data_IF_373989825576
#
_entry.id   IF_373989825576
#
_cell.length_a   1.000
_cell.length_b   1.000
_cell.length_c   1.000
_cell.angle_alpha   90.00
_cell.angle_beta   90.00
_cell.angle_gamma   90.00
#
_symmetry.space_group_name_H-M   'P 1'
#
loop_
_entity.id
_entity.type
_entity.pdbx_description
1 polymer ?
#
# COMPACT_ATOMS: atom_id res chain seq x y z
N UNK A 1 20.13 -59.21 45.97
CA UNK A 1 19.38 -58.88 44.79
C UNK A 1 18.53 -57.36 44.23
N UNK A 2 17.13 -57.60 45.12
CA UNK A 2 16.24 -56.61 44.84
C UNK A 2 16.61 -54.96 45.05
N UNK A 3 17.59 -54.88 46.36
CA UNK A 3 18.32 -53.57 46.44
C UNK A 3 19.13 -53.19 44.93
N UNK A 4 19.84 -54.05 44.42
CA UNK A 4 20.69 -53.90 43.64
C UNK A 4 20.26 -53.51 41.87
N UNK A 5 19.42 -53.74 41.98
CA UNK A 5 17.94 -53.78 40.71
C UNK A 5 17.39 -52.79 40.40
N UNK A 6 16.75 -51.87 42.25
CA UNK A 6 16.62 -50.45 42.68
C UNK A 6 17.42 -49.41 42.21
N UNK A 7 19.03 -49.73 42.92
CA UNK A 7 19.30 -48.66 42.12
C UNK A 7 19.69 -48.67 40.77
N UNK A 8 19.82 -50.04 40.23
CA UNK A 8 20.00 -49.91 38.67
C UNK A 8 19.20 -48.95 37.91
N UNK A 9 18.05 -49.39 38.51
CA UNK A 9 16.79 -48.42 37.77
C UNK A 9 16.86 -46.96 37.98
N UNK A 10 16.97 -46.58 39.47
CA UNK A 10 17.20 -45.22 39.71
C UNK A 10 18.27 -44.66 38.63
N UNK A 11 19.62 -45.11 38.54
CA UNK A 11 20.51 -44.71 38.33
C UNK A 11 20.31 -44.26 36.71
N UNK A 12 19.71 -45.71 35.86
CA UNK A 12 19.30 -45.23 34.65
C UNK A 12 17.72 -44.17 34.69
N UNK A 13 17.33 -43.94 35.45
CA UNK A 13 16.13 -42.78 35.10
C UNK A 13 17.42 -41.47 35.18
N UNK A 14 18.06 -41.11 35.78
CA UNK A 14 18.86 -40.20 36.36
C UNK A 14 19.82 -39.69 35.19
N UNK A 15 20.28 -41.04 34.55
CA UNK A 15 20.69 -40.81 33.58
C UNK A 15 19.75 -40.29 32.26
N UNK A 16 18.50 -41.21 31.96
CA UNK A 16 17.39 -40.55 30.69
C UNK A 16 17.06 -38.93 31.25
N UNK A 17 16.93 -38.57 32.22
CA UNK A 17 16.54 -37.21 32.75
C UNK A 17 17.44 -36.49 32.49
N UNK A 18 18.58 -36.45 32.84
CA UNK A 18 19.88 -35.62 32.00
C UNK A 18 20.21 -35.67 31.05
N UNK A 19 20.15 -36.64 30.37
CA UNK A 19 19.86 -36.63 28.22
C UNK A 19 19.17 -36.21 27.60
N UNK A 20 17.74 -36.03 28.47
CA UNK A 20 16.69 -35.24 27.74
C UNK A 20 16.57 -33.22 28.42
N UNK A 21 17.24 -33.35 29.62
CA UNK A 21 17.53 -31.83 29.83
C UNK A 21 18.46 -31.52 28.87
N UNK A 22 19.57 -32.19 28.69
CA UNK A 22 20.51 -31.57 27.58
C UNK A 22 19.96 -31.57 26.00
N UNK A 23 18.90 -32.86 26.02
CA UNK A 23 18.41 -32.42 24.07
C UNK A 23 17.56 -31.00 24.33
N UNK A 24 16.86 -30.58 25.71
CA UNK A 24 16.02 -29.82 25.55
C UNK A 24 16.99 -28.43 25.53
N UNK A 25 17.84 -28.01 25.91
CA UNK A 25 18.98 -26.76 26.24
C UNK A 25 19.33 -26.81 24.39
N UNK A 26 20.10 -27.86 23.66
CA UNK A 26 20.38 -27.99 22.54
C UNK A 26 19.36 -27.16 21.37
N UNK A 27 18.25 -27.59 21.58
CA UNK A 27 17.09 -27.51 20.77
C UNK A 27 16.43 -25.79 20.86
N UNK A 28 16.78 -25.26 22.36
CA UNK A 28 16.62 -23.82 22.85
C UNK A 28 17.47 -23.15 21.95
N UNK A 29 18.94 -23.65 22.24
CA UNK A 29 19.71 -22.86 21.19
C UNK A 29 19.63 -22.83 19.50
N UNK A 30 19.25 -23.95 19.29
CA UNK A 30 19.03 -24.03 17.42
C UNK A 30 17.90 -22.78 17.39
N UNK A 31 16.81 -22.69 18.25
CA UNK A 31 15.98 -21.70 17.76
C UNK A 31 16.19 -20.78 18.36
N UNK A 32 17.22 -20.10 18.88
CA UNK A 32 17.98 -18.90 18.57
C UNK A 32 18.85 -18.11 17.77
N UNK A 33 19.40 -18.81 17.06
CA UNK A 33 20.09 -18.81 16.00
C UNK A 33 19.21 -18.71 14.52
N UNK A 34 18.19 -19.47 14.67
CA UNK A 34 17.59 -19.17 13.44
C UNK A 34 16.60 -17.59 13.36
N UNK A 35 16.56 -16.66 14.22
CA UNK A 35 16.08 -15.36 14.56
C UNK A 35 16.40 -14.27 13.83
N UNK A 36 17.77 -14.76 12.97
CA UNK A 36 18.55 -13.64 13.02
C UNK A 36 18.60 -13.60 11.11
N UNK A 37 17.30 -13.04 10.74
CA UNK A 37 17.10 -12.88 9.19
C UNK A 37 17.70 -11.95 8.98
N UNK A 38 18.56 -12.42 7.54
CA UNK A 38 19.36 -11.28 6.88
C UNK A 38 18.36 -10.06 6.16
N UNK A 39 18.74 -9.52 5.98
CA UNK A 39 18.12 -7.87 5.97
C UNK A 39 17.96 -8.60 3.92
N UNK A 40 16.57 -9.28 3.21
CA UNK A 40 16.73 -9.34 1.94
C UNK A 40 16.05 -7.72 1.85
N UNK A 41 17.41 -7.69 0.55
CA UNK A 41 17.06 -6.63 -0.47
C UNK A 41 15.77 -6.62 -1.07
N UNK A 42 14.60 -6.08 -0.42
CA UNK A 42 13.06 -5.88 -1.45
C UNK A 42 13.93 -5.08 -2.34
N UNK A 43 14.40 -5.37 -3.41
CA UNK A 43 14.12 -4.97 -4.79
C UNK A 43 12.89 -4.77 -5.25
N UNK A 44 11.49 -4.55 -4.28
CA UNK A 44 10.46 -3.78 -5.04
C UNK A 44 10.86 -3.10 -6.06
N UNK A 45 11.04 -3.27 -7.51
CA UNK A 45 10.58 -3.00 -8.67
C UNK A 45 10.13 -1.42 -8.82
N UNK A 46 10.80 -0.19 -8.10
CA UNK A 46 9.92 1.21 -8.34
C UNK A 46 9.76 1.15 -10.40
N UNK A 47 9.03 0.04 -10.77
CA UNK A 47 8.20 0.17 -12.29
C UNK A 47 7.34 1.36 -12.04
N UNK A 48 7.60 2.54 -11.27
CA UNK A 48 7.11 3.68 -12.14
C UNK A 48 7.96 3.87 -13.64
N UNK A 49 7.29 2.64 -14.72
CA UNK A 49 7.73 2.64 -15.94
C UNK A 49 7.84 4.35 -16.83
N UNK A 50 8.74 4.78 -16.65
CA UNK A 50 9.75 5.28 -17.63
C UNK A 50 11.35 4.98 -17.64
N UNK A 51 11.45 3.96 -18.11
CA UNK A 51 13.00 3.92 -18.52
C UNK A 51 13.81 5.35 -18.75
N UNK A 52 14.27 6.43 -17.67
CA UNK A 52 15.15 6.88 -18.44
C UNK A 52 16.44 6.15 -18.91
N UNK A 53 16.27 5.91 -20.64
CA UNK A 53 17.74 5.67 -21.08
C UNK A 53 18.10 6.97 -21.42
N UNK A 54 19.40 7.29 -21.08
CA UNK A 54 19.91 8.27 -21.51
C UNK A 54 19.85 8.17 -23.05
N UNK A 55 19.29 8.29 -23.64
CA UNK A 55 19.59 8.95 -25.34
C UNK A 55 20.15 9.99 -25.88
N UNK A 56 21.67 9.57 -25.96
CA UNK A 56 23.01 10.24 -26.17
C UNK A 56 22.21 10.08 -28.20
N UNK A 57 21.23 10.65 -28.43
CA UNK A 57 20.90 11.32 -29.64
C UNK A 57 21.63 12.09 -30.47
N UNK A 58 22.74 12.04 -30.83
CA UNK A 58 23.34 12.63 -32.05
C UNK A 58 22.38 12.81 -33.05
N UNK A 59 21.23 13.91 -33.34
CA UNK A 59 20.43 14.24 -34.53
C UNK A 59 20.34 15.33 -34.84
N UNK A 60 20.99 16.05 -35.31
CA UNK A 60 20.70 17.57 -35.73
C UNK A 60 19.69 17.86 -36.97
N UNK A 61 18.67 18.15 -35.80
CA UNK A 61 17.14 18.77 -36.40
C UNK A 61 17.22 20.07 -35.38
N UNK A 62 17.15 21.28 -35.88
CA UNK A 62 16.47 22.50 -35.31
C UNK A 62 14.78 22.58 -35.46
N UNK A 63 14.40 21.78 -34.22
CA UNK A 63 13.06 22.11 -34.05
C UNK A 63 12.97 23.07 -33.02
N UNK A 64 12.23 23.89 -34.04
CA UNK A 64 11.61 25.68 -33.43
C UNK A 64 10.98 25.40 -32.15
N UNK A 65 11.53 25.84 -31.41
CA UNK A 65 10.70 25.38 -29.85
C UNK A 65 9.71 26.31 -29.58
N UNK A 66 8.65 25.97 -29.99
CA UNK A 66 7.77 27.11 -29.62
C UNK A 66 7.87 27.33 -27.76
N UNK A 67 8.63 28.42 -27.66
CA UNK A 67 8.71 29.45 -26.44
C UNK A 67 7.85 29.54 -25.57
N UNK A 68 6.56 29.18 -25.91
CA UNK A 68 5.23 29.21 -25.13
C UNK A 68 4.83 28.51 -24.24
N UNK A 69 5.54 26.98 -24.69
CA UNK A 69 4.58 25.85 -24.10
C UNK A 69 6.14 25.53 -22.83
N UNK A 70 5.58 25.45 -21.69
CA UNK A 70 6.69 25.28 -20.67
C UNK A 70 7.28 23.57 -20.42
N UNK A 71 8.43 23.04 -20.67
CA UNK A 71 9.13 21.62 -21.01
C UNK A 71 8.42 20.48 -20.05
N UNK A 72 8.04 21.26 -18.58
CA UNK A 72 7.47 21.10 -17.32
C UNK A 72 6.18 20.67 -17.13
N UNK A 73 5.57 20.83 -17.95
CA UNK A 73 4.18 20.89 -18.48
C UNK A 73 3.46 19.78 -18.45
N UNK A 74 4.33 18.87 -19.37
CA UNK A 74 4.64 17.26 -20.21
C UNK A 74 5.48 16.22 -19.35
N UNK A 75 6.78 16.95 -18.34
CA UNK A 75 7.45 16.05 -17.61
C UNK A 75 6.63 15.28 -16.47
N UNK A 76 6.79 14.03 -16.08
CA UNK A 76 6.16 13.33 -15.31
C UNK A 76 7.50 13.41 -14.32
N UNK A 77 7.24 13.96 -13.03
CA UNK A 77 8.32 13.76 -12.19
C UNK A 77 8.17 12.27 -11.15
N UNK A 78 8.94 11.43 -10.60
CA UNK A 78 8.95 10.66 -9.22
C UNK A 78 8.12 11.49 -8.36
N UNK A 79 7.58 10.57 -7.53
CA UNK A 79 6.96 10.87 -5.82
C UNK A 79 7.74 11.72 -5.01
N UNK A 80 7.80 12.68 -4.87
CA UNK A 80 9.02 13.71 -3.73
C UNK A 80 9.38 14.59 -4.49
N UNK A 81 8.99 14.66 -5.63
CA UNK A 81 9.93 14.91 -6.66
C UNK A 81 9.77 16.48 -7.46
N UNK A 82 9.82 17.76 -8.06
CA UNK A 82 8.85 18.76 -8.65
C UNK A 82 10.16 18.77 -9.91
N UNK A 83 9.44 19.35 -11.29
CA UNK A 83 9.83 19.90 -12.37
C UNK A 83 10.28 21.53 -12.36
N UNK A 84 11.75 21.41 -12.61
CA UNK A 84 12.47 22.40 -12.87
C UNK A 84 13.13 22.73 -14.34
N UNK A 85 13.71 23.90 -14.66
CA UNK A 85 14.06 24.26 -15.77
C UNK A 85 15.58 24.27 -15.80
N UNK A 86 16.35 23.80 -16.07
CA UNK A 86 17.66 23.86 -15.93
C UNK A 86 18.37 25.56 -16.92
N UNK A 87 19.50 25.48 -16.63
CA UNK A 87 20.16 26.77 -17.56
C UNK A 87 20.00 26.59 -18.88
N UNK A 88 19.61 25.28 -19.34
CA UNK A 88 19.24 25.08 -21.06
C UNK A 88 17.99 25.14 -21.22
N UNK A 89 17.18 25.34 -20.15
CA UNK A 89 15.85 25.04 -20.40
C UNK A 89 15.10 23.63 -20.77
N UNK A 90 16.02 22.74 -20.04
CA UNK A 90 15.72 21.16 -20.50
C UNK A 90 15.14 21.19 -18.90
N UNK A 91 14.24 20.41 -18.68
CA UNK A 91 12.98 19.83 -18.12
C UNK A 91 13.81 18.92 -17.39
N UNK A 92 14.02 18.81 -16.17
CA UNK A 92 14.45 17.55 -15.15
C UNK A 92 13.74 17.41 -13.70
N UNK A 93 13.78 16.47 -12.95
CA UNK A 93 13.20 16.63 -11.73
C UNK A 93 14.15 16.75 -10.60
N UNK A 94 13.90 17.53 -9.38
CA UNK A 94 14.39 17.66 -8.39
C UNK A 94 13.70 16.99 -6.99
N UNK A 95 14.82 16.72 -6.07
CA UNK A 95 13.00 16.52 -4.87
C UNK A 95 12.58 17.95 -4.50
N UNK A 96 11.67 18.02 -3.72
CA UNK A 96 11.01 19.06 -3.50
C UNK A 96 11.48 20.15 -2.53
N UNK A 97 11.90 21.27 -2.44
CA UNK A 97 12.43 21.98 -1.61
C UNK A 97 11.74 22.79 -0.58
N UNK A 98 10.20 22.69 -0.87
CA UNK A 98 9.58 23.28 0.34
C UNK A 98 8.05 22.80 -0.28
N UNK A 99 7.84 22.10 1.27
CA UNK A 99 6.27 21.91 1.29
C UNK A 99 5.16 22.96 1.68
N UNK A 100 4.21 22.85 1.24
CA UNK A 100 3.03 23.75 1.86
C UNK A 100 2.73 23.56 3.45
N UNK A 101 2.95 24.64 4.38
CA UNK A 101 2.38 24.15 5.57
C UNK A 101 0.94 24.03 5.67
N UNK A 102 0.92 22.80 5.95
CA UNK A 102 -0.73 21.86 6.49
C UNK A 102 -1.04 22.03 7.78
N UNK A 103 -1.35 23.24 8.78
CA UNK A 103 -1.40 23.31 9.79
C UNK A 103 -2.44 22.44 10.58
N UNK A 104 -3.54 21.33 9.51
CA UNK A 104 -4.46 20.45 10.17
C UNK A 104 -3.70 19.57 10.33
N UNK A 105 -3.94 18.69 11.99
CA UNK A 105 -3.39 17.25 11.61
C UNK A 105 -3.81 16.01 11.05
N UNK A 106 -5.20 16.83 10.43
CA UNK A 106 -5.76 15.45 9.44
C UNK A 106 -4.60 15.39 8.16
N UNK A 107 -3.76 16.40 8.03
CA UNK A 107 -3.32 15.84 6.85
C UNK A 107 -1.56 14.93 7.22
N UNK A 108 -1.58 15.25 8.62
CA UNK A 108 -0.62 14.24 8.89
C UNK A 108 -0.32 12.97 8.32
N UNK A 109 0.66 12.43 8.54
CA UNK A 109 0.78 10.99 8.14
C UNK A 109 1.85 9.71 8.42
N UNK A 110 1.50 8.31 8.91
CA UNK A 110 2.10 7.96 9.68
C UNK A 110 3.00 7.11 8.34
N UNK A 111 4.00 6.59 8.07
CA UNK A 111 4.68 5.73 7.21
C UNK A 111 5.02 4.21 7.36
N UNK A 112 5.07 3.59 6.65
CA UNK A 112 5.45 2.19 6.44
C UNK A 112 6.39 1.85 7.73
N UNK A 113 7.13 3.01 8.32
CA UNK A 113 8.33 3.20 9.42
C UNK A 113 8.00 3.21 10.47
N UNK A 114 6.55 3.75 10.88
CA UNK A 114 6.32 4.10 12.27
C UNK A 114 6.66 5.26 12.65
N UNK A 115 7.13 6.28 11.77
CA UNK A 115 7.75 7.76 11.43
C UNK A 115 6.11 8.41 11.36
N UNK A 116 6.18 9.12 11.86
CA UNK A 116 5.20 10.61 11.78
C UNK A 116 5.38 11.37 11.40
N UNK A 117 5.11 12.30 9.80
CA UNK A 117 5.66 13.20 8.79
C UNK A 117 4.20 14.37 9.39
N UNK A 118 4.68 15.80 9.27
CA UNK A 118 3.53 16.47 8.51
C UNK A 118 2.83 16.85 8.00
N UNK A 119 3.21 16.26 6.86
CA UNK A 119 2.12 15.52 5.44
C UNK A 119 2.96 14.92 4.76
N UNK A 120 2.00 14.58 3.78
CA UNK A 120 2.39 13.66 2.45
C UNK A 120 4.06 14.08 1.74
N UNK A 121 3.82 15.87 1.41
CA UNK A 121 4.59 16.06 0.99
C UNK A 121 6.24 15.86 2.10
N UNK A 122 6.24 16.26 3.05
CA UNK A 122 7.53 15.62 3.97
C UNK A 122 8.03 14.54 3.95
N UNK A 123 7.20 13.60 3.94
CA UNK A 123 7.04 12.40 3.98
C UNK A 123 8.23 12.13 2.29
N UNK A 124 7.48 12.04 1.26
CA UNK A 124 8.09 11.75 0.12
C UNK A 124 9.51 12.41 -0.56
N UNK A 125 9.18 14.10 -0.17
CA UNK A 125 10.62 14.56 -0.04
C UNK A 125 11.90 13.86 0.96
N UNK A 126 11.35 13.22 2.33
CA UNK A 126 12.54 12.44 2.80
C UNK A 126 13.20 11.43 2.02
N UNK A 127 12.17 10.94 1.73
CA UNK A 127 12.21 9.30 0.69
C UNK A 127 12.74 9.91 -0.68
N UNK A 128 12.55 11.03 -1.14
CA UNK A 128 13.28 11.37 -2.39
C UNK A 128 15.03 11.64 -1.99
N UNK A 129 15.00 12.29 -0.97
CA UNK A 129 16.83 12.80 -0.77
C UNK A 129 17.41 12.08 -0.21
N UNK A 130 17.10 10.72 0.44
CA UNK A 130 17.49 9.53 0.50
C UNK A 130 17.78 8.28 -0.66
N UNK A 131 16.67 8.76 -1.55
CA UNK A 131 16.68 7.99 -2.83
C UNK A 131 17.90 8.31 -3.95
N UNK A 132 18.43 9.63 -3.42
CA UNK A 132 19.16 10.78 -4.13
C UNK A 132 20.20 10.65 -3.59
N UNK A 133 20.77 10.22 -2.58
CA UNK A 133 21.80 10.59 -1.37
C UNK A 133 22.71 11.93 -1.12
N UNK A 134 20.94 12.53 -0.69
CA UNK A 134 21.51 14.09 -0.91
C UNK A 134 21.78 13.71 0.84
N UNK A 135 21.93 15.40 1.34
CA UNK A 135 23.17 15.42 2.48
C UNK A 135 22.03 15.58 3.79
N UNK A 136 20.89 15.83 3.30
CA UNK A 136 19.54 16.29 3.72
C UNK A 136 18.61 15.25 4.61
N UNK A 137 19.53 13.75 3.87
CA UNK A 137 18.43 12.39 3.89
C UNK A 137 19.03 11.83 5.48
N UNK A 138 17.93 12.17 6.22
CA UNK A 138 18.09 11.64 8.09
C UNK A 138 18.44 10.02 8.10
N UNK A 139 17.94 9.26 7.14
CA UNK A 139 18.42 7.74 7.33
C UNK A 139 18.58 6.94 5.74
N UNK A 140 19.26 6.44 5.73
CA UNK A 140 19.41 5.83 4.13
C UNK A 140 18.08 4.13 3.93
N UNK A 141 18.08 3.98 5.10
CA UNK A 141 16.58 2.93 4.93
C UNK A 141 15.44 4.01 4.65
N UNK A 142 15.47 5.15 4.41
CA UNK A 142 13.96 6.24 4.46
C UNK A 142 13.94 6.06 2.97
N UNK A 143 14.55 5.56 1.57
CA UNK A 143 14.40 6.00 0.83
C UNK A 143 12.97 4.58 0.20
N UNK A 144 12.93 3.52 1.16
CA UNK A 144 11.30 2.74 0.85
C UNK A 144 10.20 3.69 1.82
N UNK A 145 10.38 4.93 2.68
CA UNK A 145 9.08 5.28 3.10
C UNK A 145 7.83 5.05 2.43
N UNK A 146 6.95 4.86 2.51
CA UNK A 146 5.78 4.73 2.36
C UNK A 146 4.58 5.00 3.25
N UNK A 147 3.33 5.77 2.60
CA UNK A 147 2.18 6.25 3.47
C UNK A 147 1.74 4.94 3.94
N UNK A 148 1.68 4.89 5.29
CA UNK A 148 0.81 4.10 5.85
C UNK A 148 -0.71 3.75 5.97
N UNK A 149 -0.71 5.06 6.68
CA UNK A 149 -2.07 6.04 6.86
C UNK A 149 -1.87 7.14 6.88
N UNK A 150 -3.45 8.26 7.10
CA UNK A 150 -3.59 9.73 7.53
C UNK A 150 -3.30 9.98 8.79
N UNK A 151 -2.86 10.82 9.42
CA UNK A 151 -3.06 11.48 10.98
C UNK A 151 -1.80 10.92 11.63
N UNK A 152 -1.63 11.56 12.76
CA UNK A 152 0.16 11.27 13.06
C UNK A 152 0.10 9.53 13.74
N UNK A 153 1.18 8.70 13.69
CA UNK A 153 1.17 7.22 14.22
C UNK A 153 0.57 6.85 15.61
N UNK A 154 -0.21 6.10 15.55
CA UNK A 154 -0.68 5.57 16.41
C UNK A 154 -0.19 4.06 16.91
N UNK A 155 -0.28 3.75 18.02
CA UNK A 155 0.27 2.10 18.42
C UNK A 155 -1.00 1.49 18.05
N UNK A 156 -0.51 0.45 16.86
CA UNK A 156 -1.87 -0.65 16.05
C UNK A 156 -1.21 -1.94 16.50
N UNK A 157 -1.92 -2.56 17.12
CA UNK A 157 -1.60 -4.29 17.38
C UNK A 157 -1.55 -4.30 16.61
N UNK A 158 -1.29 -6.01 16.24
CA UNK A 158 -0.93 -6.98 15.54
C UNK A 158 -2.10 -7.84 14.98
N UNK A 159 -2.60 -7.41 13.83
CA UNK A 159 -4.19 -8.02 13.10
C UNK A 159 -3.60 -9.43 13.51
N UNK A 160 -5.03 -10.53 14.38
CA UNK A 160 -4.75 -11.53 14.30
C UNK A 160 -5.68 -12.41 13.33
N UNK A 161 -5.06 -13.34 13.31
CA UNK A 161 -5.65 -14.61 12.03
C UNK A 161 -7.06 -14.27 12.21
N UNK A 162 -7.76 -14.44 13.49
CA UNK A 162 -9.08 -14.65 13.06
C UNK A 162 -9.92 -13.57 12.49
N UNK A 163 -8.99 -12.20 13.04
CA UNK A 163 -9.37 -10.77 12.44
C UNK A 163 -9.19 -10.78 10.88
N UNK A 164 -8.10 -11.38 10.19
CA UNK A 164 -7.53 -10.95 8.80
C UNK A 164 -8.95 -12.19 8.35
N UNK A 165 -8.89 -13.30 8.76
CA UNK A 165 -10.14 -14.12 8.02
C UNK A 165 -11.76 -13.22 7.93
N UNK A 166 -12.09 -12.62 9.19
CA UNK A 166 -13.34 -11.99 8.79
C UNK A 166 -13.18 -10.67 8.32
N UNK A 167 -12.09 -10.15 8.36
CA UNK A 167 -11.81 -8.31 7.38
C UNK A 167 -12.54 -8.16 6.16
N UNK A 168 -11.92 -8.75 5.00
CA UNK A 168 -12.49 -8.62 3.93
C UNK A 168 -14.11 -8.98 3.77
N UNK A 169 -15.12 -9.76 4.24
CA UNK A 169 -16.22 -9.50 4.66
C UNK A 169 -17.01 -8.45 4.78
N UNK A 170 -16.32 -8.11 6.55
CA UNK A 170 -16.66 -6.96 6.82
C UNK A 170 -16.23 -5.60 6.08
N UNK A 171 -15.61 -5.36 5.11
CA UNK A 171 -14.95 -4.97 4.33
C UNK A 171 -16.20 -5.00 3.40
N UNK A 172 -16.10 -5.80 2.52
CA UNK A 172 -17.38 -5.62 1.42
C UNK A 172 -18.83 -5.18 1.98
N UNK A 173 -19.33 -5.65 2.85
CA UNK A 173 -20.18 -5.48 3.73
C UNK A 173 -20.29 -3.07 4.51
N UNK A 174 -19.00 -3.03 4.74
CA UNK A 174 -19.10 -1.71 5.12
C UNK A 174 -18.82 -0.67 3.50
N UNK A 175 -18.55 -1.22 2.30
CA UNK A 175 -18.64 -0.87 1.19
C UNK A 175 -19.81 -0.29 0.83
N UNK A 176 -20.85 -1.91 1.04
CA UNK A 176 -22.02 -1.26 0.37
C UNK A 176 -23.08 -0.38 1.14
N UNK A 177 -22.72 -0.32 2.84
CA UNK A 177 -23.11 0.32 3.71
C UNK A 177 -22.47 2.02 3.32
N UNK A 178 -21.73 2.49 2.72
CA UNK A 178 -20.96 3.78 2.67
C UNK A 178 -21.54 3.69 1.23
N UNK A 179 -22.19 3.30 0.27
CA UNK A 179 -22.77 3.40 -1.12
C UNK A 179 -24.07 3.86 -0.67
N UNK A 180 -24.73 2.79 -0.16
CA UNK A 180 -26.38 3.58 0.53
C UNK A 180 -26.44 4.63 1.04
N UNK A 181 -25.34 4.88 2.13
CA UNK A 181 -25.40 6.15 3.03
C UNK A 181 -25.10 7.81 2.04
N UNK A 182 -24.33 7.25 1.15
CA UNK A 182 -23.81 8.59 -0.10
C UNK A 182 -25.18 8.66 -0.81
N UNK A 183 -26.10 7.84 -1.85
CA UNK A 183 -27.06 7.17 -2.46
C UNK A 183 -28.47 8.09 -1.23
N UNK A 184 -28.10 8.08 -0.14
CA UNK A 184 -29.14 8.52 0.87
C UNK A 184 -29.06 9.89 0.65
N UNK A 185 -28.02 10.28 0.92
CA UNK A 185 -27.63 11.79 0.93
C UNK A 185 -27.60 12.54 -0.50
N UNK A 186 -27.34 11.63 -1.55
CA UNK A 186 -27.26 12.45 -2.82
C UNK A 186 -26.04 13.01 -3.13
N UNK A 187 -25.51 11.64 -2.86
CA UNK A 187 -24.06 11.94 -3.15
C UNK A 187 -23.53 11.32 -3.71
N UNK A 188 -23.96 10.25 -4.54
CA UNK A 188 -24.26 9.47 -5.22
C UNK A 188 -24.33 9.54 -6.64
N UNK A 189 -23.84 9.41 -7.92
CA UNK A 189 -24.13 9.72 -9.15
C UNK A 189 -25.05 8.58 -9.20
N UNK A 190 -25.74 9.13 -10.55
CA UNK A 190 -27.02 8.66 -11.10
C UNK A 190 -26.36 7.32 -11.86
N UNK A 191 -25.33 7.26 -12.33
CA UNK A 191 -25.08 5.47 -12.72
C UNK A 191 -24.72 4.69 -11.79
N UNK A 192 -24.06 5.29 -10.80
CA UNK A 192 -23.80 5.05 -9.90
C UNK A 192 -25.02 3.81 -9.06
N UNK A 193 -26.24 5.02 -8.92
CA UNK A 193 -27.18 4.14 -7.96
C UNK A 193 -28.10 3.00 -9.17
N UNK A 194 -27.47 2.99 -10.23
CA UNK A 194 -28.47 1.37 -10.86
C UNK A 194 -27.27 0.37 -10.29
N UNK A 195 -26.23 0.09 -9.93
CA UNK A 195 -24.81 -0.56 -9.15
C UNK A 195 -25.37 -0.52 -7.89
N UNK A 196 -25.91 0.21 -7.15
CA UNK A 196 -26.83 -0.64 -5.61
C UNK A 196 -27.39 -0.84 -5.63
N UNK A 197 -29.04 -0.61 -6.74
CA UNK A 197 -29.77 -1.80 -6.52
C UNK A 197 -29.68 -3.13 -7.16
N UNK A 198 -28.35 -3.24 -7.87
CA UNK A 198 -27.71 -4.62 -7.90
C UNK A 198 -27.03 -5.48 -6.90
N UNK A 199 -26.45 -4.41 -5.90
CA UNK A 199 -25.55 -4.52 -4.47
C UNK A 199 -26.65 -4.76 -4.07
N UNK A 200 -28.08 -4.65 -3.40
CA UNK A 200 -29.14 -4.85 -2.51
C UNK A 200 -29.49 -6.00 -2.98
N UNK A 201 -29.20 -6.89 -3.83
CA UNK A 201 -30.04 -8.18 -4.52
C UNK A 201 -28.87 -9.41 -4.15
N UNK A 202 -28.06 -8.60 -4.19
CA UNK A 202 -26.69 -9.73 -3.92
C UNK A 202 -25.71 -9.66 -3.33
N UNK A 203 -26.02 -10.94 -2.15
CA UNK A 203 -25.25 -11.04 -0.72
C UNK A 203 -23.82 -11.05 -0.87
N UNK A 204 -23.07 -10.90 -1.59
CA UNK A 204 -21.70 -10.52 -1.36
C UNK A 204 -21.64 -9.14 -2.18
N UNK A 205 -22.60 -8.25 -2.43
CA UNK A 205 -22.37 -6.64 -2.84
C UNK A 205 -21.71 -6.93 -3.78
N UNK A 206 -21.27 -7.53 -5.06
CA UNK A 206 -20.23 -7.26 -6.00
C UNK A 206 -20.62 -5.56 -6.59
N UNK A 207 -21.48 -5.38 -6.89
CA UNK A 207 -21.49 -3.91 -7.60
C UNK A 207 -21.35 -3.52 -6.45
N UNK A 208 -21.33 -3.20 -4.96
CA UNK A 208 -20.52 -2.08 -4.24
C UNK A 208 -18.77 -2.08 -4.19
N UNK A 209 -18.72 -3.07 -4.33
CA UNK A 209 -17.10 -3.52 -4.04
C UNK A 209 -16.49 -2.96 -6.13
N UNK A 210 -16.98 -3.12 -6.95
CA UNK A 210 -16.45 -2.56 -8.04
C UNK A 210 -16.95 -1.03 -8.49
N UNK A 211 -18.20 -0.98 -7.48
CA UNK A 211 -17.86 0.75 -7.48
C UNK A 211 -16.70 1.48 -6.39
N UNK A 212 -16.78 0.97 -5.62
CA UNK A 212 -15.44 1.40 -4.66
C UNK A 212 -14.42 1.65 -5.19
N UNK A 213 -13.77 0.75 -6.35
CA UNK A 213 -12.69 0.48 -7.32
C UNK A 213 -12.76 1.69 -7.87
N UNK A 214 -14.15 1.79 -8.97
CA UNK A 214 -14.12 2.93 -10.07
C UNK A 214 -13.98 4.19 -9.26
N UNK A 215 -14.31 4.47 -7.89
CA UNK A 215 -14.33 5.70 -6.76
C UNK A 215 -13.18 6.22 -6.82
N UNK A 216 -12.16 5.31 -6.91
CA UNK A 216 -11.28 5.08 -6.30
C UNK A 216 -10.26 5.71 -7.45
N UNK A 217 -10.26 4.94 -8.48
CA UNK A 217 -9.26 5.08 -9.82
C UNK A 217 -9.42 6.49 -11.02
N UNK A 218 -9.44 7.85 -9.79
CA UNK A 218 -9.48 8.86 -10.58
C UNK A 218 -8.60 9.76 -11.26
N UNK A 219 -7.24 9.88 -10.81
CA UNK A 219 -6.37 10.42 -11.08
C UNK A 219 -4.93 9.36 -11.10
N UNK A 220 -4.11 9.14 -12.04
CA UNK A 220 -4.56 8.50 -13.26
C UNK A 220 -5.41 7.53 -13.51
N UNK A 221 -6.49 7.48 -14.37
CA UNK A 221 -7.19 6.44 -14.86
C UNK A 221 -6.60 5.00 -15.31
N UNK A 222 -5.89 4.64 -14.70
CA UNK A 222 -4.85 3.53 -14.99
C UNK A 222 -5.41 1.72 -14.79
N UNK A 223 -6.83 2.17 -14.31
CA UNK A 223 -7.21 0.66 -13.85
C UNK A 223 -6.67 0.09 -12.78
N UNK A 224 -6.01 0.99 -12.02
CA UNK A 224 -5.26 0.69 -10.96
C UNK A 224 -5.49 1.16 -9.53
N UNK A 225 -5.96 0.74 -8.43
CA UNK A 225 -5.64 1.90 -7.35
C UNK A 225 -4.45 1.62 -6.18
N UNK A 226 -3.79 2.63 -6.19
CA UNK A 226 -2.63 2.47 -5.48
C UNK A 226 -3.12 2.83 -3.91
N UNK A 227 -2.08 2.16 -2.67
CA UNK A 227 -2.43 2.46 -1.60
C UNK A 227 -2.90 3.65 -1.06
N UNK A 228 -2.37 4.60 -1.84
CA UNK A 228 -2.97 6.00 -1.09
C UNK A 228 -3.90 6.39 -1.75
N UNK A 229 -4.23 5.97 -2.55
CA UNK A 229 -6.01 5.65 -2.99
C UNK A 229 -7.12 5.05 -2.07
N UNK A 230 -6.40 3.95 -1.58
CA UNK A 230 -7.58 3.37 -0.81
C UNK A 230 -7.19 3.88 0.32
N UNK A 231 -6.23 4.62 1.13
CA UNK A 231 -6.49 5.04 2.53
C UNK A 231 -7.16 6.10 2.54
N UNK A 232 -7.47 7.11 1.57
CA UNK A 232 -8.22 8.39 1.96
C UNK A 232 -9.69 7.63 1.94
N UNK A 233 -10.27 6.65 1.57
CA UNK A 233 -11.58 6.52 1.73
C UNK A 233 -11.37 4.97 3.18
N UNK A 234 -10.58 4.30 3.34
CA UNK A 234 -10.57 3.32 4.50
C UNK A 234 -9.93 4.46 5.47
N UNK A 235 -9.78 5.67 6.00
CA UNK A 235 -9.29 6.39 6.78
C UNK A 235 -11.03 6.76 7.65
N UNK A 236 -11.89 6.49 7.02
CA UNK A 236 -13.30 6.37 7.78
C UNK A 236 -13.63 4.99 8.21
N UNK A 237 -12.61 4.00 8.23
CA UNK A 237 -13.36 2.48 8.69
C UNK A 237 -12.93 2.89 10.09
N UNK A 238 -13.28 2.70 11.11
CA UNK A 238 -13.14 2.54 12.36
C UNK A 238 -13.01 1.36 13.36
N UNK A 239 -13.67 0.34 12.41
CA UNK A 239 -13.34 -1.16 13.03
C UNK A 239 -11.89 -1.54 12.49
N UNK A 240 -11.20 -2.13 13.28
CA UNK A 240 -9.98 -3.33 12.77
C UNK A 240 -8.92 -2.44 11.79
N UNK A 241 -8.85 -1.21 11.88
CA UNK A 241 -8.08 -0.18 11.13
C UNK A 241 -6.18 -1.04 10.87
N UNK A 242 -5.55 -2.12 12.28
CA UNK A 242 -4.47 -2.50 12.09
C UNK A 242 -4.79 -3.43 11.02
N UNK A 243 -5.62 -4.24 10.76
CA UNK A 243 -5.93 -5.44 9.60
C UNK A 243 -5.57 -4.50 8.27
N UNK A 244 -5.95 -3.73 8.28
CA UNK A 244 -6.03 -2.98 6.40
C UNK A 244 -4.35 -2.99 6.01
N UNK A 245 -4.10 -2.36 6.70
CA UNK A 245 -2.49 -2.45 5.55
C UNK A 245 -1.94 -3.79 5.60
N UNK A 246 -1.82 -4.98 6.75
CA UNK A 246 -1.36 -6.06 6.03
C UNK A 246 -2.49 -7.14 5.23
N UNK A 247 -3.69 -6.57 5.29
CA UNK A 247 -4.77 -7.01 4.33
C UNK A 247 -4.13 -6.52 2.79
N UNK A 248 -4.29 -4.69 2.08
CA UNK A 248 -3.91 -4.81 1.56
C UNK A 248 -2.40 -5.34 1.15
N UNK A 249 -1.36 -5.25 1.81
CA UNK A 249 -0.33 -6.02 1.25
C UNK A 249 -0.28 -7.61 1.00
N UNK A 250 -1.44 -8.43 1.18
CA UNK A 250 -1.61 -9.23 0.62
C UNK A 250 -2.88 -9.35 -0.34
N UNK A 251 -3.23 -8.17 -0.94
CA UNK A 251 -4.38 -8.54 -1.96
C UNK A 251 -3.28 -7.76 -3.28
N UNK A 252 -1.95 -7.19 -2.95
CA UNK A 252 -1.27 -7.22 -3.76
C UNK A 252 -0.61 -8.73 -4.34
N UNK A 253 -0.91 -9.25 -4.84
CA UNK A 253 -0.40 -10.62 -5.04
C UNK A 253 0.58 -10.83 -5.98
N UNK A 254 0.93 -9.69 -6.98
CA UNK A 254 2.01 -9.76 -8.07
C UNK A 254 2.80 -8.71 -7.23
N UNK A 255 2.82 -8.20 -6.55
CA UNK A 255 3.75 -7.40 -5.52
C UNK A 255 4.01 -5.98 -6.02
N UNK A 256 3.14 -5.80 -7.21
CA UNK A 256 3.82 -4.76 -8.34
C UNK A 256 3.31 -3.25 -7.39
N UNK A 257 2.67 -3.15 -6.86
CA UNK A 257 2.71 -1.95 -5.24
C UNK A 257 1.16 -1.66 -6.02
N UNK A 258 0.27 -1.98 -6.25
CA UNK A 258 -0.92 -1.47 -7.00
C UNK A 258 -1.94 -2.80 -7.07
N UNK A 259 -3.27 -2.55 -6.95
CA UNK A 259 -4.14 -3.20 -6.66
C UNK A 259 -4.91 -3.11 -8.03
N UNK A 260 -4.89 -4.48 -9.02
CA UNK A 260 -5.44 -4.53 -9.89
C UNK A 260 -7.18 -4.95 -9.90
N UNK A 261 -8.30 -4.44 -10.48
CA UNK A 261 -9.80 -4.98 -9.91
C UNK A 261 -9.79 -6.21 -9.71
N UNK A 262 -9.20 -6.98 -10.61
CA UNK A 262 -9.27 -8.39 -10.06
C UNK A 262 -8.83 -9.07 -8.71
N UNK A 263 -7.67 -8.57 -8.38
CA UNK A 263 -7.00 -8.78 -7.01
C UNK A 263 -8.02 -7.67 -5.65
N UNK A 264 -8.51 -6.64 -5.78
CA UNK A 264 -9.53 -6.07 -4.95
C UNK A 264 -10.63 -7.34 -5.00
N UNK A 265 -10.99 -7.40 -6.21
CA UNK A 265 -12.60 -8.03 -6.08
C UNK A 265 -12.23 -9.53 -5.64
N UNK A 266 -11.19 -10.74 -5.20
CA UNK A 266 -10.85 -11.55 -5.44
C UNK A 266 -10.40 -11.60 -3.38
N UNK A 267 -9.81 -10.57 -2.94
CA UNK A 267 -9.34 -10.39 -2.09
C UNK A 267 -10.58 -9.95 -1.24
N UNK A 268 -11.32 -9.13 -1.26
CA UNK A 268 -12.64 -9.51 -0.67
C UNK A 268 -14.14 -10.37 -1.10
N UNK A 269 -13.55 -11.28 -1.30
CA UNK A 269 -14.08 -12.47 -1.47
C UNK A 269 -14.98 -12.89 -2.63
N UNK A 270 -15.17 -11.91 -3.76
CA UNK A 270 -15.78 -12.16 -4.84
C UNK A 270 -15.79 -13.55 -5.76
N UNK A 271 -16.69 -14.45 -6.20
CA UNK A 271 -16.33 -15.10 -7.09
C UNK A 271 -15.70 -14.54 -8.40
N UNK A 272 -14.94 -14.98 -8.82
CA UNK A 272 -13.75 -14.42 -9.95
C UNK A 272 -14.66 -14.24 -11.28
N UNK A 273 -15.68 -14.73 -12.05
CA UNK A 273 -16.69 -14.96 -12.81
C UNK A 273 -17.79 -13.55 -12.78
N UNK A 274 -17.68 -13.01 -11.44
CA UNK A 274 -18.32 -11.80 -11.40
C UNK A 274 -17.84 -10.48 -11.06
N UNK A 275 -16.71 -10.64 -11.32
CA UNK A 275 -15.58 -9.40 -11.37
C UNK A 275 -15.97 -9.24 -12.92
N UNK A 276 -16.20 -8.27 -12.83
CA UNK A 276 -16.51 -7.07 -14.35
C UNK A 276 -16.04 -5.75 -14.60
N UNK A 277 -14.92 -5.21 -14.86
CA UNK A 277 -15.08 -3.68 -14.97
C UNK A 277 -16.23 -3.33 -16.13
N UNK A 278 -17.05 -2.42 -14.94
CA UNK A 278 -18.01 -1.63 -15.49
C UNK A 278 -17.41 -0.04 -15.31
N UNK A 279 -16.44 0.28 -14.44
CA UNK A 279 -16.06 1.72 -14.44
C UNK A 279 -15.90 2.52 -15.51
N UNK A 280 -15.93 2.03 -16.69
CA UNK A 280 -15.96 2.63 -17.98
C UNK A 280 -17.69 3.01 -18.93
N UNK A 281 -18.51 2.18 -18.12
CA UNK A 281 -19.95 3.05 -18.11
C UNK A 281 -20.40 4.07 -17.94
N UNK A 282 -20.00 4.63 -16.29
CA UNK A 282 -19.98 4.75 -15.54
C UNK A 282 -19.41 6.64 -15.93
N UNK A 283 -17.88 6.30 -16.18
CA UNK A 283 -17.27 7.72 -16.67
C UNK A 283 -18.02 8.69 -18.09
N UNK A 284 -17.90 7.36 -18.92
CA UNK A 284 -18.08 7.91 -20.57
C UNK A 284 -19.68 9.33 -20.37
N UNK A 285 -20.06 9.06 -19.43
CA UNK A 285 -21.32 9.76 -19.39
C UNK A 285 -20.90 11.17 -18.27
N UNK A 286 -20.08 11.00 -17.47
CA UNK A 286 -19.14 12.49 -16.71
C UNK A 286 -18.53 13.18 -17.77
N UNK A 287 -18.46 12.67 -18.52
CA UNK A 287 -17.15 13.76 -19.89
C UNK A 287 -18.48 14.67 -20.15
N UNK A 288 -19.76 14.13 -20.51
CA UNK A 288 -20.37 15.20 -20.79
C UNK A 288 -21.43 15.79 -20.71
N UNK A 289 -21.29 15.96 -19.05
CA UNK A 289 -21.85 16.51 -18.09
C UNK A 289 -21.34 17.81 -17.79
N UNK A 290 -20.24 18.68 -18.41
CA UNK A 290 -19.27 19.78 -18.03
C UNK A 290 -19.99 20.75 -18.68
#
# INVERSE_FOLDING_TARGET
MKVLLLLSILLALVVCFQATEARDREDRRNRRETDEYPDVEEEGADEDDEDDVDDDDTDNDQEIVDTRINPCDKKTCRRGEECYLDNARKAKCRCVEQCTPEPDPRYMVCSNKNLTFDSECHMDREACWCRRRKPQCGNPSFRTLRLDYYGECKQLTKCQDFEMEQFPLRMSNWLFKVMEELARRNELDDDYVEMLKSAEKDKNHVDAVIWKFCDLDVHPQDRFVTRRELLFVVATIKPMEHCLAPFLDICDANKDRKISLYEWGVCLGLDQGKIQDKCGAVHKKNKGRK
#
